data_IF_351655913990
#
_entry.id   IF_351655913990
#
_cell.length_a   1.000
_cell.length_b   1.000
_cell.length_c   1.000
_cell.angle_alpha   90.00
_cell.angle_beta   90.00
_cell.angle_gamma   90.00
#
_symmetry.space_group_name_H-M   'P 1'
#
loop_
_entity.id
_entity.type
_entity.pdbx_description
1 polymer ?
#
# COMPACT_ATOMS: atom_id res chain seq x y z
N UNK A 1 3.61 -3.58 11.82
CA UNK A 1 3.36 -4.05 10.50
C UNK A 1 2.40 -3.06 9.83
N UNK A 2 2.45 -2.41 8.71
CA UNK A 2 1.17 -1.69 8.36
C UNK A 2 0.16 -2.26 7.27
N UNK A 3 -1.28 -2.51 7.82
CA UNK A 3 -1.73 -3.15 6.28
C UNK A 3 -2.50 -1.98 5.80
N UNK A 4 -2.34 -1.99 4.25
CA UNK A 4 -3.02 -1.26 3.57
C UNK A 4 -3.83 -1.85 2.22
N UNK A 5 -5.32 -1.33 2.74
CA UNK A 5 -6.60 -1.72 1.51
C UNK A 5 -6.28 -0.72 0.37
N UNK A 6 -6.49 -1.06 -0.73
CA UNK A 6 -6.60 -0.36 -1.85
C UNK A 6 -5.44 0.14 -2.51
N UNK A 7 -4.29 -0.32 -2.07
CA UNK A 7 -2.71 -0.35 -2.52
C UNK A 7 -2.47 0.22 -3.88
N UNK A 8 -3.83 -0.02 -4.62
CA UNK A 8 -3.11 -0.21 -6.15
C UNK A 8 -3.75 0.82 -6.94
N UNK A 9 -4.78 1.33 -6.02
CA UNK A 9 -5.69 2.68 -5.75
C UNK A 9 -4.78 4.19 -5.97
N UNK A 10 -5.15 5.36 -6.79
CA UNK A 10 -4.16 6.96 -6.07
C UNK A 10 -3.60 6.82 -4.96
N UNK A 11 -4.58 7.13 -4.19
CA UNK A 11 -4.12 7.32 -2.69
C UNK A 11 -3.34 6.72 -1.54
N UNK A 12 -3.47 5.07 -2.18
CA UNK A 12 -2.78 3.94 -1.64
C UNK A 12 -1.56 3.36 -1.99
N UNK A 13 -1.02 3.31 -3.43
CA UNK A 13 0.12 3.85 -4.05
C UNK A 13 0.82 4.45 -3.46
N UNK A 14 0.37 6.13 -3.14
CA UNK A 14 0.96 7.24 -2.94
C UNK A 14 1.41 7.00 -1.55
N UNK A 15 0.62 6.68 -0.61
CA UNK A 15 0.74 6.38 0.85
C UNK A 15 1.83 4.79 1.31
N UNK A 16 1.96 3.91 0.49
CA UNK A 16 2.56 2.90 0.26
C UNK A 16 4.22 3.65 -0.26
N UNK A 17 4.28 4.42 -1.05
CA UNK A 17 5.30 4.87 -1.29
C UNK A 17 6.15 5.66 -0.28
N UNK A 18 5.24 6.50 0.65
CA UNK A 18 5.42 7.36 1.58
C UNK A 18 5.80 6.54 2.57
N UNK A 19 5.49 5.36 3.54
CA UNK A 19 5.96 4.71 4.39
C UNK A 19 6.93 3.89 3.94
N UNK A 20 6.96 3.21 2.65
CA UNK A 20 8.35 2.58 2.48
C UNK A 20 9.87 3.71 2.71
N UNK A 21 9.62 4.74 1.94
CA UNK A 21 10.65 5.45 2.06
C UNK A 21 10.89 6.19 3.44
N UNK A 22 10.26 5.78 4.54
CA UNK A 22 10.32 6.11 5.55
C UNK A 22 11.00 4.70 6.29
N UNK A 23 11.09 3.86 5.82
CA UNK A 23 11.65 2.33 6.54
C UNK A 23 10.54 1.90 7.12
N UNK A 24 9.20 2.08 6.81
CA UNK A 24 8.11 1.13 7.77
C UNK A 24 8.12 0.27 6.98
N UNK A 25 7.72 -0.99 7.58
CA UNK A 25 7.02 -2.71 7.06
C UNK A 25 5.85 -2.02 6.85
N UNK A 26 5.38 -2.48 5.43
CA UNK A 26 4.23 -2.17 5.28
C UNK A 26 3.22 -3.49 4.02
N UNK A 27 2.64 -4.21 4.50
CA UNK A 27 1.14 -5.26 3.76
C UNK A 27 0.52 -4.71 3.06
N UNK A 28 0.27 -4.89 1.57
CA UNK A 28 -0.85 -4.37 1.16
C UNK A 28 -1.38 -5.26 0.71
N UNK A 29 -3.27 -5.43 0.70
CA UNK A 29 -4.23 -6.27 0.68
C UNK A 29 -4.60 -5.86 -0.26
N UNK A 30 -4.44 -6.99 -1.73
CA UNK A 30 -5.04 -7.05 -2.81
C UNK A 30 -6.05 -7.85 -3.28
N UNK A 31 -6.99 -7.22 -3.39
CA UNK A 31 -8.23 -8.25 -4.03
C UNK A 31 -8.31 -8.61 -5.33
N UNK A 32 -8.74 -10.74 -5.38
CA UNK A 32 -8.17 -10.77 -7.15
C UNK A 32 -9.09 -10.18 -8.02
N UNK A 33 -8.24 -9.56 -8.96
CA UNK A 33 -8.79 -9.08 -10.24
C UNK A 33 -9.04 -7.36 -9.74
N UNK A 34 -8.45 -6.91 -8.82
CA UNK A 34 -7.40 -5.64 -8.81
C UNK A 34 -6.25 -5.07 -9.43
N UNK A 35 -6.09 -4.26 -10.20
CA UNK A 35 -4.91 -3.61 -11.03
C UNK A 35 -3.76 -3.95 -9.81
#
# INVERSE_FOLDING_TARGET
>A
MIVITGATGHLGNVLVRKLVTQNKKVRALILPRED
#
